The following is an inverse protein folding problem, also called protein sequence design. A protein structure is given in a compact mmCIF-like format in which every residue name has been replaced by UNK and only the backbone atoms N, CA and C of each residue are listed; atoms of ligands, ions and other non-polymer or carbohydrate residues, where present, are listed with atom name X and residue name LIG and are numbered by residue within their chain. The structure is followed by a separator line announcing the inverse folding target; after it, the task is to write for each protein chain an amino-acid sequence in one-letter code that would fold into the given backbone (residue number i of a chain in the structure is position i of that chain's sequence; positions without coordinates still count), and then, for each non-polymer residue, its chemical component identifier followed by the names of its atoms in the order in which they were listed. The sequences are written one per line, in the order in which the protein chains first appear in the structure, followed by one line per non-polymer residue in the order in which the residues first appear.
data_IF_186725092560
#
_entry.id   IF_186725092560
#
_cell.length_a   1.000
_cell.length_b   1.000
_cell.length_c   1.000
_cell.angle_alpha   90.00
_cell.angle_beta   90.00
_cell.angle_gamma   90.00
#
_symmetry.space_group_name_H-M   'P 1'
#
loop_
_entity.id
_entity.type
_entity.pdbx_description
1 polymer ?
#
# COMPACT_ATOMS: atom_id res chain seq x y z
N UNK A 1 6.37 17.17 14.91
CA UNK A 1 7.72 17.15 14.25
C UNK A 1 9.03 16.59 14.69
N UNK A 2 9.56 16.88 15.88
CA UNK A 2 10.71 16.51 16.43
C UNK A 2 10.11 14.56 17.10
N UNK A 3 8.86 14.70 17.19
CA UNK A 3 8.45 13.55 18.19
C UNK A 3 8.05 12.47 17.05
N UNK A 4 7.58 12.87 15.95
CA UNK A 4 7.07 11.88 15.30
C UNK A 4 8.39 11.30 14.60
N UNK A 5 9.23 12.59 14.20
CA UNK A 5 10.36 11.66 13.54
C UNK A 5 11.56 11.39 14.24
N UNK A 6 11.26 11.54 15.74
CA UNK A 6 12.27 11.00 16.42
C UNK A 6 11.53 9.22 16.77
N UNK A 7 10.11 9.24 17.28
CA UNK A 7 9.26 7.47 17.35
C UNK A 7 9.80 6.78 15.94
N UNK A 8 9.58 7.26 14.92
CA UNK A 8 9.81 6.60 13.23
C UNK A 8 11.24 6.48 13.59
N UNK A 9 12.63 7.20 13.91
CA UNK A 9 13.83 6.64 14.09
C UNK A 9 14.36 5.60 15.00
N UNK A 10 13.38 5.55 16.10
CA UNK A 10 13.60 5.15 17.42
C UNK A 10 13.21 3.82 16.70
N UNK A 11 11.67 3.24 16.17
CA UNK A 11 11.10 2.20 15.55
C UNK A 11 12.27 1.73 14.74
N UNK A 12 12.70 2.69 13.62
CA UNK A 12 13.33 1.83 12.66
C UNK A 12 14.50 1.35 12.68
N UNK A 13 15.32 2.08 13.43
CA UNK A 13 16.36 1.44 14.32
C UNK A 13 16.32 0.60 15.48
N UNK A 14 15.01 0.30 16.26
CA UNK A 14 15.03 -1.00 17.22
C UNK A 14 14.52 -2.41 16.20
N UNK A 15 13.52 -2.02 14.91
CA UNK A 15 13.66 -3.16 13.61
C UNK A 15 14.72 -3.91 13.29
N UNK A 16 15.68 -3.13 13.10
CA UNK A 16 17.02 -3.25 12.50
C UNK A 16 17.93 -3.72 13.34
N UNK A 17 18.14 -3.59 14.50
CA UNK A 17 18.82 -4.06 15.49
C UNK A 17 18.33 -5.63 15.95
N UNK A 18 17.00 -5.83 16.58
CA UNK A 18 16.53 -6.87 16.30
C UNK A 18 16.71 -7.69 15.12
N UNK A 19 16.66 -7.39 13.85
CA UNK A 19 16.92 -8.06 12.84
C UNK A 19 17.88 -8.36 12.41
N UNK A 20 18.84 -7.65 12.74
CA UNK A 20 20.12 -8.32 12.56
C UNK A 20 20.61 -8.93 13.86
N UNK A 21 20.35 -8.88 15.02
CA UNK A 21 21.05 -10.17 15.89
C UNK A 21 20.10 -11.25 15.88
N UNK A 22 18.97 -11.37 15.06
CA UNK A 22 18.13 -12.25 14.78
C UNK A 22 18.72 -13.59 13.41
N UNK A 23 19.88 -12.53 12.68
CA UNK A 23 20.52 -13.05 11.47
C UNK A 23 21.69 -13.33 11.39
N UNK A 24 21.80 -12.66 12.95
CA UNK A 24 23.49 -13.04 13.04
C UNK A 24 24.13 -14.40 12.98
N UNK A 25 24.86 -14.65 12.47
CA UNK A 25 25.22 -16.49 12.59
C UNK A 25 24.91 -17.19 11.00
N UNK A 26 24.70 -16.37 10.05
CA UNK A 26 23.71 -16.77 8.76
C UNK A 26 24.85 -16.91 7.86
N UNK A 27 24.92 -17.87 7.29
CA UNK A 27 25.90 -17.79 6.06
C UNK A 27 25.62 -17.36 4.85
N UNK A 28 25.60 -15.71 4.69
CA UNK A 28 25.38 -14.99 3.89
C UNK A 28 26.46 -15.00 2.77
N UNK A 29 27.74 -15.85 2.78
CA UNK A 29 28.32 -16.27 1.67
C UNK A 29 27.66 -17.10 0.84
N UNK A 30 27.29 -18.07 0.82
CA UNK A 30 26.33 -18.76 0.09
C UNK A 30 24.88 -18.59 -1.06
N UNK A 31 24.98 -18.89 -1.96
CA UNK A 31 23.81 -18.23 -2.54
C UNK A 31 22.18 -18.28 -1.96
N UNK A 32 22.20 -19.96 -1.82
CA UNK A 32 21.16 -20.55 -0.85
C UNK A 32 20.75 -19.50 0.64
N UNK A 33 21.65 -19.06 1.41
CA UNK A 33 22.18 -18.37 2.76
C UNK A 33 21.31 -17.15 2.00
N UNK A 34 22.01 -16.04 1.00
CA UNK A 34 21.69 -14.55 0.66
C UNK A 34 20.37 -14.80 0.17
N UNK A 35 20.34 -14.98 -1.21
CA UNK A 35 18.95 -15.44 -1.45
C UNK A 35 17.74 -16.13 -1.04
N UNK A 36 17.92 -16.97 -0.93
CA UNK A 36 16.87 -17.76 0.51
C UNK A 36 16.83 -17.92 1.70
N UNK A 37 17.03 -17.19 2.20
CA UNK A 37 17.72 -17.12 3.81
C UNK A 37 18.00 -18.30 4.45
N UNK A 38 18.86 -19.22 3.87
CA UNK A 38 19.29 -20.42 4.27
C UNK A 38 17.81 -21.75 4.44
N UNK A 39 17.10 -21.35 3.55
CA UNK A 39 15.73 -22.33 3.72
C UNK A 39 15.24 -22.53 5.19
N UNK A 40 15.41 -21.27 6.02
CA UNK A 40 14.81 -21.41 7.84
C UNK A 40 14.01 -20.39 8.29
N UNK A 41 13.09 -20.30 7.25
CA UNK A 41 11.84 -19.14 7.19
C UNK A 41 10.94 -20.24 8.04
N UNK A 42 10.28 -19.57 9.27
CA UNK A 42 8.71 -20.27 9.59
C UNK A 42 7.98 -19.37 9.39
N UNK A 43 6.61 -20.35 8.65
CA UNK A 43 5.22 -19.55 8.63
C UNK A 43 4.64 -18.49 9.17
N UNK A 44 5.04 -18.28 10.38
CA UNK A 44 4.53 -16.90 10.86
C UNK A 44 5.49 -15.87 10.07
N UNK A 45 7.28 -15.76 10.38
CA UNK A 45 8.11 -15.07 9.37
C UNK A 45 7.78 -14.94 7.99
N UNK A 46 7.01 -15.89 7.28
CA UNK A 46 6.72 -15.98 5.67
C UNK A 46 5.58 -15.22 5.60
N UNK A 47 4.32 -15.33 6.65
CA UNK A 47 3.59 -14.47 6.84
C UNK A 47 3.77 -12.89 7.08
N UNK A 48 4.23 -12.82 8.09
CA UNK A 48 5.07 -11.37 8.20
C UNK A 48 5.39 -10.47 6.73
N UNK A 49 6.29 -11.10 6.23
CA UNK A 49 7.12 -10.59 5.27
C UNK A 49 6.34 -10.64 3.84
N UNK A 50 4.97 -11.74 3.50
CA UNK A 50 4.35 -11.34 2.71
C UNK A 50 3.54 -10.24 2.35
N UNK A 51 2.78 -10.61 3.95
CA UNK A 51 1.67 -9.06 4.50
C UNK A 51 2.44 -7.81 3.78
N UNK A 52 4.00 -7.48 4.19
CA UNK A 52 4.71 -6.31 4.13
C UNK A 52 5.38 -6.31 3.00
N UNK A 53 5.33 -7.31 2.18
CA UNK A 53 5.64 -7.30 0.76
C UNK A 53 4.77 -6.71 -0.46
N UNK A 54 3.23 -7.18 0.38
CA UNK A 54 2.13 -6.13 -0.81
C UNK A 54 1.71 -5.43 -0.39
N UNK A 55 1.51 -5.28 1.18
CA UNK A 55 1.20 -3.41 1.39
C UNK A 55 2.17 -2.77 1.67
N UNK A 56 2.13 -1.64 0.84
CA UNK A 56 3.06 -0.61 0.46
C UNK A 56 2.31 0.76 0.91
N UNK A 57 2.75 1.61 1.37
CA UNK A 57 1.99 2.95 1.21
C UNK A 57 1.14 3.39 0.05
N UNK A 58 1.89 3.00 -1.07
CA UNK A 58 0.29 3.08 -2.48
C UNK A 58 -0.79 2.10 -1.94
N UNK A 59 -1.03 0.80 -1.23
CA UNK A 59 -1.75 0.34 -1.04
C UNK A 59 -2.29 0.87 0.29
N UNK A 60 -1.93 1.45 1.08
CA UNK A 60 -2.63 2.14 2.14
C UNK A 60 -3.11 3.35 2.27
N UNK A 61 -2.90 4.14 1.42
CA UNK A 61 -2.86 5.32 1.36
C UNK A 61 -4.00 5.37 -0.19
N UNK A 62 -3.51 4.77 -1.03
CA UNK A 62 -4.33 4.87 -2.71
C UNK A 62 -5.88 4.46 -2.53
N UNK A 63 -5.54 2.78 -1.91
CA UNK A 63 -6.87 2.42 -1.80
C UNK A 63 -7.67 2.91 -0.98
N UNK A 64 -7.35 3.56 0.46
CA UNK A 64 -8.34 4.71 0.99
C UNK A 64 -8.72 5.68 0.38
N UNK A 65 -7.97 6.01 -0.40
CA UNK A 65 -8.55 7.30 -1.43
C UNK A 65 -9.17 6.70 -2.52
N UNK A 66 -9.57 5.70 -2.92
CA UNK A 66 -10.10 5.04 -4.00
C UNK A 66 -11.65 4.71 -3.11
N UNK A 67 -11.59 4.62 -1.44
CA UNK A 67 -12.66 4.22 -0.99
C UNK A 67 -13.44 5.47 -0.80
N UNK A 68 -12.69 6.61 -0.84
CA UNK A 68 -13.64 7.75 -0.38
C UNK A 68 -14.34 7.98 -2.01
N UNK A 69 -13.38 7.68 -2.97
CA UNK A 69 -14.12 8.14 -4.13
C UNK A 69 -15.22 6.88 -4.76
N UNK A 70 -14.69 6.34 -4.43
CA UNK A 70 -15.76 4.83 -5.43
C UNK A 70 -16.45 4.27 -4.16
N UNK A 71 -16.08 4.35 -2.92
CA UNK A 71 -16.98 3.57 -1.75
C UNK A 71 -16.35 2.38 -2.04
N UNK A 72 -17.35 1.09 -1.47
CA UNK A 72 -16.72 -0.14 -0.84
C UNK A 72 -16.69 -1.13 -2.09
N UNK A 73 -16.93 -0.37 -3.49
CA UNK A 73 -16.37 -1.06 -4.78
C UNK A 73 -14.92 -1.15 -5.06
N UNK A 74 -14.21 -0.35 -4.33
CA UNK A 74 -12.41 -0.23 -4.19
C UNK A 74 -12.29 -1.91 -3.54
N UNK A 75 -12.89 -2.44 -2.65
CA UNK A 75 -12.45 -3.80 -2.35
C UNK A 75 -12.72 -4.62 -3.52
N UNK A 76 -13.05 -4.60 -4.42
CA UNK A 76 -13.01 -5.59 -5.38
C UNK A 76 -11.53 -6.07 -6.08
N UNK A 77 -10.66 -5.16 -5.47
CA UNK A 77 -9.42 -5.67 -5.96
C UNK A 77 -8.95 -6.59 -5.30
N UNK A 78 -9.02 -6.49 -3.97
CA UNK A 78 -8.75 -7.96 -2.82
C UNK A 78 -9.21 -8.96 -2.67
N UNK A 79 -10.42 -9.05 -3.45
CA UNK A 79 -11.44 -10.41 -3.34
C UNK A 79 -11.17 -11.16 -4.06
N UNK A 80 -9.94 -11.24 -4.74
CA UNK A 80 -9.46 -12.43 -5.74
C UNK A 80 -8.15 -12.94 -4.87
N UNK A 81 -7.58 -12.30 -3.88
CA UNK A 81 -6.56 -12.19 -3.19
C UNK A 81 -6.06 -13.77 -2.26
N UNK A 82 -7.27 -13.92 -1.46
CA UNK A 82 -7.75 -15.27 -0.91
C UNK A 82 -7.56 -16.90 -1.22
N UNK A 83 -7.85 -16.12 -2.30
CA UNK A 83 -8.34 -17.53 -3.63
C UNK A 83 -6.93 -17.42 -4.48
N UNK A 84 -5.99 -16.79 -4.55
CA UNK A 84 -4.76 -17.15 -5.41
C UNK A 84 -4.06 -17.64 -4.16
N UNK A 85 -3.93 -16.97 -2.97
CA UNK A 85 -3.06 -17.54 -2.01
C UNK A 85 -3.64 -18.37 -1.52
N UNK A 86 -4.70 -18.86 -1.87
CA UNK A 86 -4.63 -20.30 -1.13
C UNK A 86 -4.59 -21.66 -2.43
N UNK A 87 -4.92 -20.84 -3.78
CA UNK A 87 -4.33 -21.56 -5.12
C UNK A 87 -2.64 -21.83 -5.04
N UNK A 88 -1.95 -20.83 -4.35
CA UNK A 88 -0.47 -21.17 -4.39
C UNK A 88 -0.57 -21.83 -3.47
N UNK A 89 -0.59 -21.75 -2.36
CA UNK A 89 -0.55 -22.79 -0.82
C UNK A 89 -0.55 -24.42 -1.40
N UNK A 90 -1.63 -24.79 -2.18
CA UNK A 90 -2.38 -25.93 -2.37
C UNK A 90 -1.44 -26.56 -4.16
N UNK A 91 -1.07 -25.58 -4.75
CA UNK A 91 -1.03 -26.04 -6.06
C UNK A 91 0.63 -26.18 -6.57
N UNK A 92 1.02 -24.28 -6.63
CA UNK A 92 2.10 -23.59 -7.02
C UNK A 92 3.08 -24.36 -6.17
N UNK A 93 3.15 -23.64 -4.64
CA UNK A 93 3.90 -24.40 -3.74
C UNK A 93 4.80 -25.56 -3.85
N UNK A 94 4.02 -26.80 -4.17
CA UNK A 94 4.26 -28.03 -3.82
C UNK A 94 5.16 -28.06 -5.19
N UNK A 95 4.90 -27.79 -6.25
CA UNK A 95 5.60 -27.94 -7.66
C UNK A 95 6.98 -27.38 -7.51
N UNK A 96 6.89 -26.24 -6.76
CA UNK A 96 8.05 -25.34 -7.05
C UNK A 96 9.37 -26.39 -5.97
N UNK A 97 8.42 -26.90 -4.37
CA UNK A 97 9.18 -27.30 -3.52
C UNK A 97 9.84 -28.68 -4.27
N UNK A 98 9.02 -29.70 -5.20
CA UNK A 98 9.62 -30.96 -5.55
C UNK A 98 10.50 -30.29 -6.76
N UNK A 99 10.48 -29.66 -7.36
CA UNK A 99 11.52 -28.86 -8.56
C UNK A 99 12.66 -28.71 -7.92
N UNK A 100 13.10 -28.35 -6.69
CA UNK A 100 13.93 -27.70 -5.81
C UNK A 100 14.79 -26.72 -5.99
N UNK A 101 13.86 -25.41 -7.06
CA UNK A 101 13.92 -24.36 -7.85
C UNK A 101 14.25 -23.27 -6.95
N UNK A 102 15.11 -22.41 -7.15
CA UNK A 102 15.32 -21.22 -6.10
C UNK A 102 14.63 -19.55 -6.68
N UNK A 103 14.12 -19.68 -8.03
CA UNK A 103 14.04 -18.80 -8.68
C UNK A 103 12.90 -19.30 -9.59
N UNK A 104 11.62 -18.21 -9.84
CA UNK A 104 10.48 -18.57 -10.95
C UNK A 104 11.09 -18.65 -12.27
N UNK A 105 11.94 -17.71 -13.03
CA UNK A 105 12.66 -17.92 -13.92
C UNK A 105 13.59 -19.40 -14.23
N UNK A 106 14.24 -19.76 -13.19
CA UNK A 106 14.48 -21.21 -13.13
C UNK A 106 13.38 -22.47 -13.21
N UNK A 107 12.24 -22.16 -12.87
CA UNK A 107 11.08 -23.13 -13.31
C UNK A 107 10.83 -23.28 -14.85
N UNK A 108 10.71 -21.61 -15.03
CA UNK A 108 10.44 -21.98 -16.60
C UNK A 108 11.72 -22.60 -17.33
N UNK A 109 12.78 -22.48 -17.04
CA UNK A 109 14.26 -23.19 -17.52
C UNK A 109 14.09 -24.76 -17.50
N UNK A 110 13.48 -25.40 -16.58
CA UNK A 110 13.31 -26.64 -16.20
C UNK A 110 11.97 -27.41 -17.40
N UNK A 111 10.94 -26.20 -17.59
CA UNK A 111 10.18 -26.36 -18.29
C UNK A 111 10.17 -26.21 -20.15
N UNK A 112 11.03 -25.36 -20.12
CA UNK A 112 11.53 -24.99 -21.68
C UNK A 112 12.91 -25.43 -21.50
N UNK A 113 13.38 -24.23 -21.88
CA UNK A 113 15.01 -24.05 -21.86
C UNK A 113 15.91 -22.24 -21.39
N UNK A 114 16.93 -22.54 -21.62
CA UNK A 114 17.87 -21.54 -20.61
C UNK A 114 17.48 -20.47 -21.73
N UNK A 115 17.14 -20.21 -22.48
CA UNK A 115 16.60 -18.96 -23.11
C UNK A 115 15.57 -18.35 -22.70
N UNK A 116 14.43 -19.02 -22.46
CA UNK A 116 13.47 -18.60 -21.69
C UNK A 116 13.50 -17.82 -20.48
N UNK A 117 14.45 -18.93 -19.84
CA UNK A 117 15.07 -18.10 -18.54
C UNK A 117 15.72 -16.96 -18.30
N UNK A 118 16.91 -16.94 -19.85
CA UNK A 118 17.30 -15.54 -19.25
C UNK A 118 16.11 -14.16 -20.21
N UNK A 119 15.80 -14.75 -20.89
CA UNK A 119 14.69 -13.65 -21.20
C UNK A 119 13.66 -13.27 -20.28
N UNK A 120 13.09 -14.06 -19.55
CA UNK A 120 11.94 -13.72 -18.21
C UNK A 120 13.02 -12.71 -17.71
N UNK A 121 13.71 -13.58 -16.98
CA UNK A 121 14.62 -13.22 -16.03
C UNK A 121 15.24 -11.28 -16.69
N UNK A 122 15.57 -11.30 -17.42
CA UNK A 122 15.62 -9.77 -18.25
C UNK A 122 14.06 -9.05 -18.20
N UNK A 123 13.12 -9.62 -18.32
CA UNK A 123 12.03 -8.49 -18.45
C UNK A 123 11.96 -8.49 -17.07
N UNK A 124 11.65 -9.35 -16.11
CA UNK A 124 11.44 -9.05 -14.88
C UNK A 124 12.43 -8.02 -13.85
N UNK A 125 13.48 -7.66 -14.63
CA UNK A 125 14.56 -6.87 -14.07
C UNK A 125 14.18 -5.61 -14.81
N UNK A 126 13.98 -5.52 -15.34
CA UNK A 126 13.16 -4.41 -16.58
C UNK A 126 12.06 -4.13 -15.77
N UNK A 127 10.96 -4.52 -15.27
CA UNK A 127 9.91 -4.26 -15.00
C UNK A 127 10.17 -3.52 -13.54
N UNK A 128 10.79 -4.48 -12.49
CA UNK A 128 10.98 -3.96 -11.80
C UNK A 128 11.62 -2.66 -11.56
N UNK A 129 12.36 -2.37 -12.09
CA UNK A 129 13.51 -0.95 -12.07
C UNK A 129 12.86 0.14 -12.99
N UNK A 130 11.94 0.28 -13.94
CA UNK A 130 11.12 0.94 -14.39
C UNK A 130 9.79 1.09 -14.05
N UNK A 131 9.01 0.44 -13.29
CA UNK A 131 7.63 0.75 -13.11
C UNK A 131 7.60 0.30 -11.89
N UNK A 132 8.02 -0.70 -11.02
CA UNK A 132 7.60 -1.06 -9.76
C UNK A 132 8.65 -0.51 -8.60
N UNK A 133 9.63 0.13 -8.68
CA UNK A 133 10.76 1.14 -8.12
C UNK A 133 10.59 2.21 -7.91
N UNK A 134 10.36 2.76 -8.98
CA UNK A 134 9.78 4.08 -8.99
C UNK A 134 8.34 4.38 -8.33
N UNK A 135 7.57 3.64 -8.26
CA UNK A 135 6.04 3.85 -7.95
C UNK A 135 6.04 3.88 -6.60
N UNK A 136 6.48 2.85 -6.24
CA UNK A 136 6.95 2.32 -4.72
C UNK A 136 7.58 3.59 -3.91
N UNK A 137 8.80 3.97 -4.25
CA UNK A 137 9.57 5.05 -3.85
C UNK A 137 8.33 6.51 -3.89
N UNK A 138 8.05 6.87 -5.23
CA UNK A 138 7.69 7.85 -5.19
C UNK A 138 6.57 8.07 -3.83
N UNK A 139 5.39 7.02 -4.20
CA UNK A 139 4.17 7.03 -3.29
C UNK A 139 4.85 6.84 -1.82
N UNK A 140 5.94 6.05 -1.44
CA UNK A 140 6.66 6.43 0.27
C UNK A 140 7.07 7.61 0.22
N UNK A 141 7.30 8.05 -0.49
CA UNK A 141 8.09 9.64 -0.34
C UNK A 141 7.15 10.89 -0.71
N UNK A 142 5.99 10.81 -0.84
CA UNK A 142 4.45 11.45 -0.62
C UNK A 142 4.28 11.37 0.29
N UNK A 143 4.00 10.20 1.19
CA UNK A 143 3.77 9.96 2.19
C UNK A 143 4.42 10.51 3.14
N UNK A 144 5.95 10.54 3.20
CA UNK A 144 6.69 10.77 4.32
C UNK A 144 6.70 12.10 4.28
N UNK A 145 6.52 12.91 2.94
CA UNK A 145 6.71 14.22 2.71
C UNK A 145 5.65 14.61 3.40
N UNK A 146 4.79 14.39 3.65
CA UNK A 146 3.20 14.80 4.48
C UNK A 146 3.46 14.70 5.75
N UNK A 147 3.96 13.24 6.48
CA UNK A 147 4.04 13.02 7.71
C UNK A 147 5.06 14.12 8.61
N UNK A 148 6.20 14.15 7.67
CA UNK A 148 6.89 15.18 8.67
C UNK A 148 7.36 16.42 7.99
N UNK A 149 6.44 16.68 6.72
CA UNK A 149 6.49 18.39 6.42
C UNK A 149 7.23 18.66 5.62
N UNK A 150 8.09 17.89 5.30
CA UNK A 150 9.61 18.68 4.06
C UNK A 150 9.73 19.54 3.32
N UNK A 151 8.79 19.74 3.10
CA UNK A 151 8.64 20.72 1.76
C UNK A 151 8.65 22.53 2.37
N UNK A 152 8.15 22.03 3.48
CA UNK A 152 8.37 23.63 4.72
C UNK A 152 9.87 23.74 4.47
N UNK A 153 10.45 22.50 4.86
CA UNK A 153 12.34 22.72 5.38
C UNK A 153 12.68 23.35 4.03
N UNK A 154 11.98 22.71 2.55
CA UNK A 154 13.12 22.79 1.61
C UNK A 154 11.95 24.15 0.97
N UNK A 155 11.68 25.35 1.84
CA UNK A 155 11.54 26.15 1.52
C UNK A 155 10.34 26.39 0.17
N UNK A 156 9.44 25.65 0.16
CA UNK A 156 7.80 25.38 -0.20
C UNK A 156 8.03 24.58 -1.40
N UNK A 157 9.16 24.28 -1.60
CA UNK A 157 9.73 23.50 -3.03
C UNK A 157 8.94 22.02 -2.56
N UNK A 158 7.58 21.92 -2.88
CA UNK A 158 7.12 19.97 -3.13
C UNK A 158 8.15 19.49 -4.30
N UNK A 159 8.08 19.71 -5.21
CA UNK A 159 9.13 18.78 -6.15
C UNK A 159 10.65 18.21 -5.50
N UNK A 160 11.52 18.92 -5.01
CA UNK A 160 12.61 19.14 -4.66
C UNK A 160 12.62 18.01 -3.24
N UNK A 161 11.59 18.30 -2.13
CA UNK A 161 11.06 17.54 -1.30
C UNK A 161 10.93 16.15 -1.40
N UNK A 162 10.04 16.18 -1.89
CA UNK A 162 9.80 14.52 -2.87
C UNK A 162 11.11 13.79 -3.45
N UNK A 163 11.73 14.59 -4.38
CA UNK A 163 13.03 14.11 -4.97
C UNK A 163 13.92 13.63 -4.13
N UNK A 164 14.42 14.26 -2.91
CA UNK A 164 15.23 14.18 -1.80
C UNK A 164 14.80 13.06 -0.97
N UNK A 165 13.65 13.05 -0.73
CA UNK A 165 12.77 11.61 0.25
C UNK A 165 12.91 10.53 -0.66
N UNK A 166 12.55 10.41 -1.95
CA UNK A 166 12.86 9.27 -3.13
C UNK A 166 14.36 8.82 -2.60
N UNK A 167 15.33 9.67 -2.99
CA UNK A 167 16.84 9.25 -2.66
C UNK A 167 17.11 9.14 -1.47
N UNK A 168 16.44 9.52 -0.48
CA UNK A 168 16.76 8.91 1.07
C UNK A 168 16.07 7.63 1.03
N UNK A 169 14.90 7.45 0.72
CA UNK A 169 14.65 6.14 0.82
C UNK A 169 15.33 4.77 0.16
N UNK A 170 15.39 5.16 -1.37
CA UNK A 170 16.27 4.35 -2.05
C UNK A 170 17.65 4.04 -1.52
N UNK A 171 17.92 4.88 -0.93
CA UNK A 171 19.90 4.72 -0.50
C UNK A 171 19.28 3.67 0.97
N UNK A 172 18.41 4.27 2.13
CA UNK A 172 17.97 3.32 2.79
C UNK A 172 17.68 2.09 2.41
N UNK A 173 17.08 1.83 2.01
CA UNK A 173 16.38 0.75 1.09
C UNK A 173 17.40 -0.21 0.18
N UNK A 174 18.27 0.52 0.06
CA UNK A 174 19.23 -0.13 -0.98
C UNK A 174 20.67 -0.86 0.13
N UNK A 175 20.58 -0.04 1.01
CA UNK A 175 21.78 -0.47 2.09
C UNK A 175 21.68 -1.61 2.82
N UNK A 176 19.61 -1.73 3.22
CA UNK A 176 19.54 -2.46 4.10
C UNK A 176 19.55 -3.71 3.24
N UNK A 177 19.08 -3.77 2.12
CA UNK A 177 19.18 -5.15 0.64
C UNK A 177 20.05 -5.67 0.73
N UNK A 178 21.25 -4.85 0.65
CA UNK A 178 22.57 -4.97 0.08
C UNK A 178 23.38 -6.30 1.47
N UNK A 179 22.98 -5.48 2.24
CA UNK A 179 23.94 -6.25 3.76
C UNK A 179 22.89 -6.88 4.34
N UNK A 180 21.43 -6.96 4.12
CA UNK A 180 20.67 -7.84 4.99
C UNK A 180 20.16 -9.20 4.74
N UNK A 181 20.32 -9.33 3.39
CA UNK A 181 20.25 -10.61 2.18
C UNK A 181 18.45 -11.10 3.00
N UNK A 182 18.21 -12.17 2.44
CA UNK A 182 15.99 -12.31 2.74
C UNK A 182 16.15 -12.25 4.03
N UNK A 183 16.78 -13.40 4.73
CA UNK A 183 16.64 -13.56 5.83
C UNK A 183 16.12 -12.21 6.81
N UNK A 184 17.14 -11.23 6.79
CA UNK A 184 16.81 -9.97 7.47
C UNK A 184 16.07 -9.05 7.45
N UNK A 185 16.10 -9.43 5.78
CA UNK A 185 14.42 -8.48 5.17
C UNK A 185 13.47 -9.08 5.74
N UNK A 186 13.42 -10.40 5.86
CA UNK A 186 11.84 -11.31 6.22
C UNK A 186 11.71 -11.28 7.35
N UNK A 187 12.96 -11.29 8.57
CA UNK A 187 12.66 -10.94 9.99
C UNK A 187 12.24 -9.04 9.93
N UNK A 188 12.64 -8.26 9.55
CA UNK A 188 12.07 -6.84 9.56
C UNK A 188 10.61 -6.92 9.32
N UNK A 189 10.40 -7.35 7.79
CA UNK A 189 9.22 -7.13 7.27
C UNK A 189 8.23 -8.01 8.64
N UNK A 190 8.51 -9.22 9.42
CA UNK A 190 7.38 -9.56 10.32
C UNK A 190 7.56 -9.28 11.41
N UNK A 191 8.47 -8.20 12.04
CA UNK A 191 8.25 -6.96 12.85
C UNK A 191 7.75 -5.71 12.63
N UNK A 192 7.85 -5.22 11.63
CA UNK A 192 7.03 -4.47 10.92
C UNK A 192 5.42 -4.73 10.78
N UNK A 193 5.33 -5.90 10.59
CA UNK A 193 3.84 -6.34 10.14
C UNK A 193 2.89 -6.83 11.61
N UNK A 194 3.79 -6.75 12.43
CA UNK A 194 3.28 -6.28 13.80
C UNK A 194 2.73 -5.38 13.93
N UNK A 195 3.70 -4.16 13.72
CA UNK A 195 3.26 -3.04 14.26
C UNK A 195 2.04 -2.00 13.49
N UNK A 196 2.02 -2.65 12.19
CA UNK A 196 1.03 -2.35 11.07
C UNK A 196 0.01 -3.30 11.64
N UNK A 197 0.24 -4.43 11.97
CA UNK A 197 -1.42 -5.01 12.16
C UNK A 197 -2.42 -3.97 13.40
N UNK A 198 -1.37 -3.59 14.70
CA UNK A 198 -2.07 -2.82 15.39
C UNK A 198 -2.04 -1.93 14.94
N UNK A 199 -1.49 -1.00 14.35
CA UNK A 199 -1.60 0.34 13.65
C UNK A 199 -2.37 0.57 12.94
N UNK A 200 -2.79 -0.22 11.41
CA UNK A 200 -3.30 -0.11 10.66
C UNK A 200 -4.97 -0.99 10.40
N UNK A 201 -4.69 -2.02 11.10
CA UNK A 201 -5.72 -2.93 10.96
C UNK A 201 -7.01 -3.03 12.33
N UNK A 202 -6.11 -2.43 13.22
CA UNK A 202 -7.04 -1.91 14.50
C UNK A 202 -7.34 -0.78 14.92
N UNK A 203 -6.04 0.06 15.06
CA UNK A 203 -6.24 1.38 15.55
C UNK A 203 -6.49 2.47 14.70
N UNK A 204 -6.68 2.53 13.42
CA UNK A 204 -7.29 3.31 12.49
C UNK A 204 -8.24 3.15 12.30
N UNK A 205 -9.01 1.64 12.07
CA UNK A 205 -10.50 1.94 11.57
C UNK A 205 -11.12 2.25 13.20
N UNK A 206 -11.00 1.64 14.17
CA UNK A 206 -11.21 2.30 15.32
C UNK A 206 -11.48 3.18 15.76
N UNK A 207 -9.96 4.18 15.44
CA UNK A 207 -10.44 5.53 15.61
C UNK A 207 -10.53 6.43 14.64
N UNK A 208 -10.90 5.48 13.14
CA UNK A 208 -12.19 6.67 12.37
C UNK A 208 -13.40 6.16 12.59
N UNK A 209 -14.16 5.08 13.08
CA UNK A 209 -15.59 5.10 13.58
C UNK A 209 -15.97 5.57 14.82
N UNK A 210 -15.14 6.42 15.83
CA UNK A 210 -15.14 6.72 17.28
C UNK A 210 -15.00 8.20 16.80
N UNK A 211 -14.24 8.81 15.82
CA UNK A 211 -14.44 10.00 14.72
C UNK A 211 -16.00 10.24 14.35
N UNK A 212 -16.70 9.23 13.78
CA UNK A 212 -17.91 9.16 12.96
C UNK A 212 -18.76 9.50 14.08
N UNK A 213 -18.20 8.65 14.84
CA UNK A 213 -19.94 8.60 15.84
C UNK A 213 -19.75 9.65 17.19
N UNK A 214 -18.80 10.66 17.22
CA UNK A 214 -18.65 12.08 18.02
C UNK A 214 -18.15 11.26 19.33
N UNK A 215 -17.21 10.63 19.57
CA UNK A 215 -16.96 9.16 20.54
C UNK A 215 -17.19 8.16 20.50
N UNK A 216 -18.28 7.16 19.95
CA UNK A 216 -18.76 6.17 20.07
C UNK A 216 -18.53 5.44 19.12
N UNK A 217 -17.38 4.43 19.35
CA UNK A 217 -18.12 3.39 18.10
C UNK A 217 -19.31 2.48 17.51
N UNK A 218 -20.31 2.61 18.66
CA UNK A 218 -21.77 2.02 18.18
C UNK A 218 -22.49 2.90 17.12
N UNK A 219 -22.13 4.09 17.44
CA UNK A 219 -22.59 5.33 16.62
C UNK A 219 -21.86 5.48 15.30
N UNK A 220 -20.69 5.47 15.36
CA UNK A 220 -19.96 5.48 14.46
C UNK A 220 -20.64 3.80 13.21
N UNK A 221 -20.51 2.69 13.71
CA UNK A 221 -20.84 2.03 12.97
C UNK A 221 -21.90 2.06 12.84
N UNK A 222 -23.28 2.58 13.47
CA UNK A 222 -24.56 2.80 12.97
C UNK A 222 -25.03 3.91 11.71
N UNK A 223 -24.51 4.81 11.98
CA UNK A 223 -24.00 6.20 10.82
C UNK A 223 -23.28 5.51 9.32
N UNK A 224 -22.06 4.82 9.82
CA UNK A 224 -21.35 4.36 8.47
C UNK A 224 -22.52 3.31 7.65
N UNK A 225 -23.00 2.49 8.36
CA UNK A 225 -23.99 1.68 7.51
C UNK A 225 -25.61 1.70 7.18
N UNK A 226 -26.16 3.34 7.89
CA UNK A 226 -27.25 3.81 6.79
C UNK A 226 -26.85 5.14 6.51
N UNK A 227 -25.61 5.94 6.36
CA UNK A 227 -25.88 7.34 5.90
C UNK A 227 -25.53 7.16 4.20
N UNK A 228 -25.15 5.98 3.73
CA UNK A 228 -24.85 6.15 2.24
C UNK A 228 -24.94 4.68 1.58
N UNK A 229 -26.18 4.17 1.82
CA UNK A 229 -25.71 2.74 1.01
C UNK A 229 -25.84 2.84 -0.14
N UNK A 230 -25.46 3.42 -1.09
CA UNK A 230 -24.60 3.53 -2.49
C UNK A 230 -23.25 3.27 -2.45
N UNK A 231 -22.80 4.25 -1.13
CA UNK A 231 -21.25 3.73 -1.14
C UNK A 231 -21.16 2.59 -0.34
N UNK A 232 -21.64 2.13 0.27
CA UNK A 232 -21.52 0.52 0.59
C UNK A 232 -21.54 -0.56 -0.41
N UNK A 233 -22.29 -0.15 -1.19
CA UNK A 233 -22.29 -1.36 -2.53
C UNK A 233 -20.96 -1.54 -2.70
N UNK A 234 -20.37 -2.86 -2.71
CA UNK A 234 -19.22 -3.43 -2.94
C UNK A 234 -19.36 -4.28 -4.24
N UNK A 235 -20.14 -4.15 -4.80
CA UNK A 235 -20.16 -4.81 -6.13
C UNK A 235 -21.37 -4.37 -7.26
N UNK A 236 -20.29 -3.60 -8.25
CA UNK A 236 -20.98 -2.88 -9.53
C UNK A 236 -21.68 -3.69 -10.37
N UNK A 237 -22.49 -3.38 -11.05
CA UNK A 237 -23.57 -4.25 -12.25
C UNK A 237 -22.31 -4.06 -13.34
N UNK A 238 -22.74 -4.38 -14.45
CA UNK A 238 -21.53 -4.69 -15.36
C UNK A 238 -21.65 -3.44 -16.48
N UNK A 239 -22.94 -2.87 -16.47
CA UNK A 239 -23.52 -1.84 -16.98
C UNK A 239 -22.95 -0.41 -16.05
N UNK A 240 -22.39 -0.16 -15.19
CA UNK A 240 -22.51 0.83 -14.11
C UNK A 240 -21.47 1.99 -14.90
N UNK A 241 -22.10 3.26 -14.44
CA UNK A 241 -21.61 4.25 -15.36
C UNK A 241 -21.17 5.35 -13.83
N UNK A 242 -19.97 6.12 -14.13
CA UNK A 242 -19.07 5.12 -14.62
C UNK A 242 -18.26 4.18 -14.02
N UNK A 243 -18.03 3.11 -14.61
CA UNK A 243 -17.34 1.42 -14.75
C UNK A 243 -15.92 1.97 -13.25
N UNK A 244 -16.27 1.51 -12.26
CA UNK A 244 -14.83 1.61 -11.80
C UNK A 244 -14.07 0.24 -11.47
N UNK A 245 -14.90 -0.70 -10.90
CA UNK A 245 -14.46 -2.01 -11.02
C UNK A 245 -15.66 -3.47 -11.04
N UNK A 246 -16.53 -3.35 -12.41
CA UNK A 246 -18.12 -3.94 -12.46
C UNK A 246 -17.33 -5.74 -12.45
N UNK A 247 -18.41 -6.31 -11.99
CA UNK A 247 -18.35 -7.67 -11.85
C UNK A 247 -17.66 -8.49 -11.81
N UNK A 248 -17.77 -8.31 -13.43
CA UNK A 248 -16.98 -9.85 -14.24
C UNK A 248 -15.71 -9.59 -14.41
N UNK A 249 -15.03 -8.08 -14.31
CA UNK A 249 -13.45 -7.72 -14.08
C UNK A 249 -12.83 -8.23 -12.30
N UNK A 250 -13.46 -8.24 -11.66
CA UNK A 250 -13.36 -8.68 -10.22
C UNK A 250 -13.15 -10.26 -10.55
N UNK A 251 -13.76 -11.19 -11.51
CA UNK A 251 -13.51 -12.20 -11.83
C UNK A 251 -12.49 -12.83 -12.54
N UNK A 252 -12.17 -12.24 -13.58
CA UNK A 252 -11.39 -12.80 -14.67
C UNK A 252 -10.24 -11.97 -14.37
N UNK A 253 -10.72 -10.55 -14.84
CA UNK A 253 -9.17 -9.64 -14.52
C UNK A 253 -8.19 -9.57 -13.46
N UNK A 254 -9.29 -9.39 -12.37
CA UNK A 254 -8.88 -9.38 -10.89
C UNK A 254 -7.92 -10.57 -10.07
N UNK A 255 -8.87 -12.00 -11.15
CA UNK A 255 -8.54 -12.95 -10.69
C UNK A 255 -7.41 -13.66 -11.34
N UNK A 256 -7.27 -12.95 -12.53
CA UNK A 256 -6.41 -13.52 -13.08
C UNK A 256 -5.11 -12.77 -13.06
N UNK A 257 -4.87 -11.53 -12.73
CA UNK A 257 -3.63 -10.55 -11.89
C UNK A 257 -3.59 -11.26 -10.70
N UNK A 258 -4.54 -11.73 -9.86
CA UNK A 258 -3.88 -11.90 -8.75
C UNK A 258 -3.00 -13.46 -8.55
N UNK A 259 -3.63 -14.32 -9.52
CA UNK A 259 -3.12 -15.65 -9.47
C UNK A 259 -1.82 -15.10 -10.20
N UNK A 260 -1.07 -14.51 -11.27
CA UNK A 260 -0.01 -14.05 -12.03
C UNK A 260 0.79 -13.32 -10.92
N UNK A 261 0.52 -12.54 -10.13
CA UNK A 261 0.74 -11.56 -8.83
C UNK A 261 1.18 -12.96 -7.93
N UNK A 262 0.42 -13.49 -6.97
CA UNK A 262 0.92 -14.37 -5.91
C UNK A 262 1.42 -15.56 -6.05
N UNK A 263 1.51 -16.59 -7.54
CA UNK A 263 1.60 -17.02 -7.95
C UNK A 263 2.89 -17.40 -8.74
N UNK A 264 3.37 -16.19 -10.01
CA UNK A 264 4.45 -16.67 -10.38
C UNK A 264 5.44 -15.22 -10.15
N UNK A 265 5.13 -14.00 -9.26
CA UNK A 265 6.12 -12.88 -8.90
C UNK A 265 7.20 -13.53 -8.05
N UNK A 266 8.40 -13.26 -8.72
CA UNK A 266 9.92 -13.51 -8.28
C UNK A 266 10.00 -12.85 -6.71
N UNK A 267 9.63 -11.65 -6.38
CA UNK A 267 9.65 -11.00 -5.30
C UNK A 267 8.50 -11.54 -4.06
N UNK A 268 7.27 -12.37 -4.76
CA UNK A 268 6.39 -13.05 -3.10
C UNK A 268 7.27 -14.50 -3.18
N UNK A 269 7.33 -14.91 -4.37
CA UNK A 269 7.92 -16.17 -4.35
C UNK A 269 9.22 -16.48 -3.74
N UNK A 270 10.06 -15.89 -3.51
CA UNK A 270 11.40 -16.12 -3.34
C UNK A 270 11.52 -16.18 -1.24
N UNK A 271 9.93 -14.99 -0.89
CA UNK A 271 10.18 -15.72 0.53
C UNK A 271 9.72 -16.76 0.92
N UNK A 272 8.39 -17.35 0.33
CA UNK A 272 7.94 -18.75 0.19
C UNK A 272 8.80 -19.79 0.06
N UNK A 273 9.61 -20.04 -1.04
CA UNK A 273 10.86 -20.68 -0.95
C UNK A 273 11.79 -20.72 0.00
N UNK A 274 12.18 -19.50 0.44
CA UNK A 274 12.54 -19.61 1.50
C UNK A 274 12.15 -20.40 3.06
N UNK A 275 11.38 -21.04 2.86
CA UNK A 275 10.85 -21.71 3.90
C UNK A 275 11.51 -22.79 4.53
N UNK A 276 11.75 -23.52 5.35
CA UNK A 276 12.31 -24.84 6.41
C UNK A 276 11.64 -25.79 5.78
N UNK A 277 10.17 -25.88 5.28
CA UNK A 277 9.68 -27.03 4.75
C UNK A 277 8.37 -26.27 4.22
N UNK A 278 7.90 -27.39 3.45
CA UNK A 278 6.27 -26.98 2.59
C UNK A 278 5.49 -26.84 3.16
N UNK A 279 5.45 -27.97 4.81
CA UNK A 279 4.32 -27.17 5.84
C UNK A 279 4.14 -25.44 6.75
N UNK A 280 5.58 -24.82 6.77
CA UNK A 280 5.59 -24.13 6.93
C UNK A 280 5.64 -22.71 5.51
N UNK A 281 5.57 -22.91 4.49
CA UNK A 281 5.54 -22.41 3.18
C UNK A 281 3.80 -22.15 3.13
N UNK A 282 3.28 -22.94 3.12
CA UNK A 282 1.86 -23.27 3.27
C UNK A 282 0.87 -22.53 4.44
N UNK A 283 1.61 -22.63 5.59
CA UNK A 283 1.06 -22.14 6.73
C UNK A 283 1.03 -20.52 6.65
N UNK A 284 2.27 -20.28 6.18
CA UNK A 284 2.45 -18.76 5.61
C UNK A 284 1.48 -18.06 5.01
N UNK A 285 1.39 -18.79 3.59
CA UNK A 285 0.93 -18.72 2.86
C UNK A 285 -0.64 -18.14 3.02
N UNK A 286 -0.89 -19.23 3.26
CA UNK A 286 -2.95 -19.43 4.11
C UNK A 286 -3.12 -18.48 5.05
N UNK A 287 -1.92 -18.13 6.08
CA UNK A 287 -2.47 -16.71 6.81
C UNK A 287 -2.11 -15.68 6.48
N UNK A 288 -1.89 -15.47 5.62
CA UNK A 288 -1.84 -14.28 4.24
C UNK A 288 -2.98 -14.06 3.79
N UNK A 289 -3.47 -15.31 3.18
CA UNK A 289 -4.64 -15.09 2.41
C UNK A 289 -6.19 -15.12 3.69
N UNK A 290 -6.02 -15.43 4.93
CA UNK A 290 -6.97 -15.13 5.80
C UNK A 290 -6.60 -13.29 6.27
N UNK A 291 -5.73 -13.10 6.07
CA UNK A 291 -5.70 -11.47 6.70
C UNK A 291 -6.25 -10.67 5.16
N UNK A 292 -5.68 -11.20 3.99
CA UNK A 292 -6.54 -10.29 3.00
C UNK A 292 -8.04 -10.61 2.79
N UNK A 293 -9.06 -11.35 3.86
CA UNK A 293 -10.09 -11.07 3.73
C UNK A 293 -10.82 -9.59 4.71
N UNK A 294 -10.05 -9.32 5.29
CA UNK A 294 -10.09 -8.68 6.49
C UNK A 294 -9.56 -7.27 5.74
N UNK A 295 -8.76 -7.25 4.64
CA UNK A 295 -8.10 -6.30 4.13
C UNK A 295 -9.27 -4.91 3.31
N UNK A 296 -10.75 -4.96 3.32
CA UNK A 296 -10.95 -4.07 2.86
C UNK A 296 -11.70 -3.50 3.95
N UNK A 297 -11.90 -3.61 5.55
CA UNK A 297 -11.62 -3.16 6.50
C UNK A 297 -10.89 -1.88 6.84
N UNK A 298 -9.59 -2.43 6.32
CA UNK A 298 -8.69 -1.16 6.95
C UNK A 298 -7.48 -0.39 6.07
N UNK A 299 -8.02 -1.14 4.39
CA UNK A 299 -7.71 -0.61 3.60
C UNK A 299 -8.58 0.21 2.47
N UNK A 300 -9.84 0.24 2.48
CA UNK A 300 -11.29 0.97 2.14
C UNK A 300 -11.88 1.23 3.04
N UNK A 301 -12.45 0.89 4.33
CA UNK A 301 -13.44 1.28 4.79
C UNK A 301 -12.92 2.57 5.41
N UNK A 302 -11.72 3.32 5.63
CA UNK A 302 -11.65 4.18 6.20
C UNK A 302 -11.87 5.83 5.29
N UNK A 303 -11.59 5.11 4.28
CA UNK A 303 -11.54 6.15 3.10
C UNK A 303 -13.31 6.55 3.06
N UNK A 304 -14.32 5.71 2.87
CA UNK A 304 -15.70 5.50 3.17
C UNK A 304 -16.32 6.61 4.18
N UNK A 305 -15.51 6.04 5.64
CA UNK A 305 -15.42 6.47 6.67
C UNK A 305 -15.55 8.59 6.63
N UNK A 306 -14.19 8.25 5.81
CA UNK A 306 -14.07 9.90 6.03
C UNK A 306 -14.96 10.53 4.44
N UNK A 307 -15.18 10.15 3.56
CA UNK A 307 -16.56 10.18 2.55
C UNK A 307 -17.61 10.80 3.67
N UNK A 308 -18.34 10.03 4.53
CA UNK A 308 -19.31 9.45 5.13
C UNK A 308 -19.22 11.10 6.11
N UNK A 309 -17.86 11.11 6.76
CA UNK A 309 -17.92 12.21 7.98
C UNK A 309 -17.99 13.59 7.01
N UNK A 310 -17.60 13.69 6.15
CA UNK A 310 -17.50 15.19 5.35
C UNK A 310 -18.84 15.42 4.91
N UNK A 311 -19.59 14.41 4.42
CA UNK A 311 -21.11 14.78 4.10
C UNK A 311 -21.86 14.51 5.21
N UNK A 312 -22.31 14.41 6.33
CA UNK A 312 -22.57 14.10 7.55
C UNK A 312 -22.48 15.71 8.61
N UNK A 313 -20.93 15.83 8.50
CA UNK A 313 -20.55 16.86 9.76
C UNK A 313 -20.47 17.90 9.08
N UNK A 314 -20.53 18.87 7.87
CA UNK A 314 -20.55 20.07 7.13
C UNK A 314 -21.56 21.19 8.03
N UNK A 315 -22.89 20.24 8.28
CA UNK A 315 -24.00 20.87 9.38
C UNK A 315 -23.63 21.29 10.30
N UNK A 316 -22.57 20.24 11.24
CA UNK A 316 -21.22 20.18 12.76
C UNK A 316 -20.72 21.19 13.18
N UNK A 317 -19.81 21.44 11.90
CA UNK A 317 -19.15 22.00 11.50
C UNK A 317 -18.58 23.48 11.26
N UNK A 318 -19.79 24.01 10.48
CA UNK A 318 -19.59 25.28 10.57
C UNK A 318 -20.16 25.63 11.88
N UNK A 319 -21.25 25.28 13.27
CA UNK A 319 -20.67 25.65 14.61
C UNK A 319 -19.47 24.75 15.19
N UNK A 320 -18.67 24.03 14.90
CA UNK A 320 -17.37 23.70 15.48
C UNK A 320 -16.09 24.61 14.94
N UNK A 321 -16.06 25.54 13.62
CA UNK A 321 -15.29 26.12 13.27
C UNK A 321 -14.99 27.63 13.99
N UNK A 322 -16.15 28.10 14.76
CA UNK A 322 -16.18 28.91 15.61
C UNK A 322 -15.87 28.71 17.11
N UNK A 323 -15.42 27.62 17.31
CA UNK A 323 -14.82 27.45 18.51
C UNK A 323 -13.56 27.17 18.64
N UNK A 324 -12.71 26.72 17.30
CA UNK A 324 -11.14 26.68 16.88
C UNK A 324 -10.93 28.33 17.07
N UNK A 325 -9.62 28.38 17.86
CA UNK A 325 -8.78 29.54 17.70
C UNK A 325 -8.11 29.81 16.42
N UNK A 326 -8.63 31.58 16.02
CA UNK A 326 -8.63 32.00 14.95
C UNK A 326 -6.81 32.08 14.65
N UNK A 327 -6.26 31.60 15.22
CA UNK A 327 -4.42 31.31 15.39
C UNK A 327 -4.45 30.35 14.29
N UNK A 328 -5.24 28.95 14.15
CA UNK A 328 -4.79 27.94 13.48
C UNK A 328 -5.58 28.32 12.20
N UNK A 329 -7.03 28.89 11.72
CA UNK A 329 -7.47 28.71 10.52
C UNK A 329 -6.37 30.57 9.96
N UNK A 330 -5.37 31.48 10.35
CA UNK A 330 -4.86 32.39 10.20
C UNK A 330 -4.00 31.89 9.28
N UNK A 331 -3.21 30.56 10.32
CA UNK A 331 -2.32 29.64 9.52
C UNK A 331 -2.63 29.53 7.78
N UNK A 332 -3.33 29.09 7.96
CA UNK A 332 -3.89 28.43 6.41
C UNK A 332 -4.61 29.43 5.25
N UNK A 333 -4.14 30.82 6.07
CA UNK A 333 -4.58 32.12 5.26
C UNK A 333 -3.42 33.02 4.64
N UNK A 334 -2.26 32.63 5.78
CA UNK A 334 -1.38 33.37 5.03
C UNK A 334 -0.13 32.86 4.70
N UNK A 335 -0.06 31.52 4.39
CA UNK A 335 0.89 31.22 3.51
C UNK A 335 0.59 31.59 2.21
N UNK A 336 0.79 32.22 1.71
CA UNK A 336 0.64 32.82 0.32
C UNK A 336 1.78 32.91 -0.93
N UNK A 337 2.69 31.60 -0.21
CA UNK A 337 3.49 31.00 -1.27
C UNK A 337 3.05 29.42 -1.65
N UNK A 338 2.73 29.32 -3.01
CA UNK A 338 2.81 28.53 -3.84
C UNK A 338 2.57 26.91 -2.95
N UNK A 339 1.60 26.29 -2.77
CA UNK A 339 1.06 25.20 -2.25
C UNK A 339 0.96 23.98 -3.44
N UNK A 340 1.20 23.02 -3.75
CA UNK A 340 1.04 22.22 -4.75
C UNK A 340 0.13 21.15 -4.27
N UNK A 341 -1.16 21.83 -3.95
CA UNK A 341 -2.12 21.04 -3.76
C UNK A 341 -2.44 19.83 -4.38
N UNK A 342 -1.60 18.25 -4.09
CA UNK A 342 -2.03 17.26 -4.46
C UNK A 342 -3.24 16.50 -3.76
N UNK A 343 -4.25 17.60 -4.08
CA UNK A 343 -5.57 17.25 -2.88
C UNK A 343 -6.44 16.49 -4.06
N UNK A 344 -6.65 15.26 -3.39
CA UNK A 344 -8.44 14.89 -3.45
C UNK A 344 -9.65 15.98 -3.28
N UNK A 345 -9.68 16.68 -3.81
CA UNK A 345 -10.97 17.83 -3.55
C UNK A 345 -12.25 17.56 -4.59
N UNK A 346 -12.54 17.18 -3.47
CA UNK A 346 -14.43 17.54 -3.90
C UNK A 346 -14.54 18.70 -4.44
N UNK A 347 -15.57 19.51 -5.53
CA UNK A 347 -15.56 20.39 -5.80
C UNK A 347 -15.66 22.21 -5.14
N UNK A 348 -15.38 21.97 -3.89
CA UNK A 348 -15.52 23.46 -2.92
C UNK A 348 -13.54 23.71 -3.04
N UNK A 349 -12.70 23.39 -3.58
CA UNK A 349 -11.40 23.53 -3.67
C UNK A 349 -10.90 23.77 -4.98
N UNK A 350 -11.37 23.76 -6.14
CA UNK A 350 -11.27 24.06 -7.55
C UNK A 350 -10.87 25.48 -7.75
N UNK A 351 -11.57 26.53 -6.97
CA UNK A 351 -11.73 28.17 -7.01
C UNK A 351 -10.19 28.32 -6.23
N UNK A 352 -9.14 27.52 -5.67
CA UNK A 352 -8.03 28.20 -5.16
C UNK A 352 -7.01 27.40 -5.68
N UNK A 353 -6.67 26.88 -6.64
CA UNK A 353 -5.96 26.70 -7.44
C UNK A 353 -5.74 27.63 -9.13
N UNK A 354 -6.62 28.54 -8.93
CA UNK A 354 -6.73 28.96 -10.46
C UNK A 354 -5.79 30.43 -10.50
N UNK A 355 -5.48 31.05 -9.63
CA UNK A 355 -4.60 32.19 -9.69
C UNK A 355 -2.91 31.33 -8.98
N UNK A 356 -1.64 31.74 -9.66
CA UNK A 356 -0.29 31.80 -9.43
C UNK A 356 0.44 30.48 -10.03
N UNK A 357 0.22 29.30 -10.19
CA UNK A 357 1.03 28.08 -10.09
C UNK A 357 1.59 28.17 -11.34
N UNK A 358 2.85 28.71 -12.06
CA UNK A 358 3.47 28.76 -13.33
C UNK A 358 4.34 27.08 -13.43
N UNK A 359 4.08 26.23 -12.32
CA UNK A 359 5.59 25.60 -12.35
C UNK A 359 4.68 24.19 -11.98
N UNK A 360 3.13 23.82 -12.53
CA UNK A 360 2.80 22.24 -12.15
C UNK A 360 2.99 21.79 -13.56
N UNK A 361 3.74 20.92 -13.91
CA UNK A 361 3.93 19.95 -14.55
C UNK A 361 2.58 19.15 -15.59
N UNK A 362 1.38 18.82 -14.76
CA UNK A 362 0.15 18.62 -14.99
C UNK A 362 -0.57 19.87 -14.80
N UNK A 363 -0.79 20.14 -16.02
CA UNK A 363 -1.71 21.01 -16.76
C UNK A 363 -3.06 20.06 -16.97
N UNK A 364 -3.84 19.46 -16.40
CA UNK A 364 -5.07 18.78 -16.73
C UNK A 364 -6.09 20.11 -17.32
N UNK A 365 -6.35 20.18 -18.73
CA UNK A 365 -7.13 20.89 -19.24
C UNK A 365 -8.21 20.88 -19.19
N UNK A 366 -9.21 21.08 -18.13
CA UNK A 366 -10.43 20.81 -18.03
C UNK A 366 -11.24 21.32 -18.76
N UNK A 367 -12.03 20.86 -19.80
CA UNK A 367 -13.03 22.13 -20.61
C UNK A 367 -14.21 22.47 -19.60
N UNK A 368 -14.02 24.27 -19.22
CA UNK A 368 -15.16 24.43 -18.42
C UNK A 368 -16.89 24.49 -19.47
N UNK A 369 -17.62 23.98 -18.39
CA UNK A 369 -18.63 23.78 -18.63
C UNK A 369 -19.52 21.99 -18.81
N UNK A 370 -19.61 21.24 -17.79
CA UNK A 370 -19.94 20.57 -17.28
C UNK A 370 -19.97 19.92 -16.38
N UNK A 371 -20.73 19.57 -15.40
CA UNK A 371 -20.88 18.68 -14.19
C UNK A 371 -21.31 16.95 -14.25
N UNK A 372 -20.39 16.72 -15.04
CA UNK A 372 -19.99 15.29 -15.03
C UNK A 372 -18.95 14.36 -15.98
N UNK A 373 -18.10 13.21 -15.49
CA UNK A 373 -17.44 12.75 -15.78
C UNK A 373 -15.90 12.97 -15.61
N UNK A 374 -15.26 12.09 -14.78
CA UNK A 374 -13.86 12.39 -14.21
C UNK A 374 -13.42 11.29 -14.38
N UNK A 375 -12.88 11.64 -16.23
CA UNK A 375 -12.12 10.17 -16.64
C UNK A 375 -10.58 9.74 -15.58
N UNK A 376 -10.91 8.29 -15.08
CA UNK A 376 -9.62 7.94 -14.16
C UNK A 376 -8.51 8.05 -15.25
N UNK A 377 -7.05 8.34 -15.26
CA UNK A 377 -6.26 7.51 -15.99
C UNK A 377 -6.19 6.03 -15.70
N UNK A 378 -6.33 5.13 -17.19
CA UNK A 378 -5.97 3.78 -17.24
C UNK A 378 -4.74 3.54 -16.92
N UNK A 379 -4.29 2.59 -15.86
CA UNK A 379 -3.51 2.21 -15.82
C UNK A 379 -3.11 1.09 -14.74
#
# INVERSE_FOLDING_TARGET
MVFTLGSFVLVTVAVAFVSWLKTKGTDETSKDGYFLGGRSLSGLVIFGSLMMTNLSAEQLVGRNGQGYAAGMTAMGWETMCPIALTLMALFFIQKYFKLGISTIPEFLESRFDRATRVIVSFIFLVAYIVTMLPLVLYAGSVAMERIFGITALMGGNCFMATTVMCVALGIIGGIYAIFGGLKAVAVSDSLNGIIFIIGAVILIPVLAFIALGDGSIAEGIRIFATSSPEHLNAIQPADAQPPYIPWPMIVLGCGINHISYWCTNQSIMQRVLGAKNLKEAQKGSLLTGLTCVFCPIFLVAPGVIQFIYYRTVPAVSAGRHQHLPQSDVGLLRRSGSGHCCYGYSGSAHAELCTEGCHHCPYRMLWPDDEPSAVPLPVL
#
